data_IF_583582224033
#
_entry.id   IF_583582224033
#
_cell.length_a   1.000
_cell.length_b   1.000
_cell.length_c   1.000
_cell.angle_alpha   90.00
_cell.angle_beta   90.00
_cell.angle_gamma   90.00
#
_symmetry.space_group_name_H-M   'P 1'
#
loop_
_entity.id
_entity.type
_entity.pdbx_description
1 polymer ?
#
# COMPACT_ATOMS: atom_id res chain seq x y z
N UNK A 1 -25.00 -27.97 51.03
CA UNK A 1 -26.39 -28.06 50.61
C UNK A 1 -27.18 -28.85 49.70
N UNK A 2 -27.14 -29.65 50.00
CA UNK A 2 -28.61 -30.73 49.94
C UNK A 2 -29.07 -31.24 48.83
N UNK A 3 -29.21 -32.20 48.14
CA UNK A 3 -29.67 -33.47 48.67
C UNK A 3 -30.89 -33.91 47.68
N UNK A 4 -31.11 -35.09 46.76
CA UNK A 4 -31.63 -36.22 46.89
C UNK A 4 -32.84 -35.95 46.40
N UNK A 5 -33.41 -37.01 45.56
CA UNK A 5 -33.53 -38.45 46.12
C UNK A 5 -34.45 -39.06 44.97
N UNK A 6 -34.36 -40.36 43.73
CA UNK A 6 -34.66 -41.17 43.98
C UNK A 6 -36.09 -41.76 43.53
N UNK A 7 -36.65 -42.26 42.93
CA UNK A 7 -37.23 -43.63 43.07
C UNK A 7 -37.55 -44.33 41.83
N UNK A 8 -36.77 -45.68 41.97
CA UNK A 8 -36.96 -47.32 41.67
C UNK A 8 -38.42 -47.50 41.83
N UNK A 9 -39.07 -48.56 40.90
CA UNK A 9 -39.33 -49.99 40.92
C UNK A 9 -40.24 -50.46 39.66
N UNK A 10 -39.94 -51.42 39.23
CA UNK A 10 -39.91 -52.56 39.58
C UNK A 10 -40.93 -53.78 39.41
N UNK A 11 -41.11 -54.30 38.39
CA UNK A 11 -42.05 -55.66 38.66
C UNK A 11 -43.31 -55.69 38.17
N UNK A 12 -43.97 -56.93 37.26
CA UNK A 12 -44.26 -58.19 37.00
C UNK A 12 -44.59 -58.76 36.11
N UNK A 13 -43.79 -59.60 36.48
CA UNK A 13 -44.40 -61.07 34.82
C UNK A 13 -45.80 -61.97 35.27
N UNK A 14 -46.50 -62.16 34.09
CA UNK A 14 -47.34 -62.78 33.96
C UNK A 14 -47.33 -64.07 33.13
N UNK A 15 -47.12 -65.16 33.47
CA UNK A 15 -47.42 -66.28 32.26
C UNK A 15 -48.04 -66.68 32.27
N UNK A 16 -48.73 -67.00 30.75
CA UNK A 16 -49.99 -67.63 30.61
C UNK A 16 -49.94 -68.98 29.48
N UNK A 17 -50.02 -70.55 29.22
CA UNK A 17 -50.02 -71.51 28.72
C UNK A 17 -51.15 -71.17 28.18
N UNK A 18 -51.71 -71.64 27.06
CA UNK A 18 -52.63 -72.30 26.84
C UNK A 18 -52.33 -72.73 25.63
N UNK A 19 -52.62 -74.12 25.39
CA UNK A 19 -53.14 -75.56 24.17
C UNK A 19 -53.66 -75.30 23.05
N UNK A 20 -52.66 -76.17 22.38
CA UNK A 20 -52.67 -76.66 20.32
C UNK A 20 -54.07 -77.61 20.70
N UNK A 21 -55.06 -76.77 19.52
CA UNK A 21 -56.05 -77.56 19.27
C UNK A 21 -55.72 -77.55 17.32
N UNK A 22 -55.15 -78.12 16.32
CA UNK A 22 -55.13 -78.80 15.52
C UNK A 22 -56.35 -78.69 14.89
N UNK A 23 -56.70 -78.04 13.50
CA UNK A 23 -58.39 -78.20 12.51
C UNK A 23 -57.48 -78.79 11.26
N UNK A 24 -58.16 -79.38 10.81
CA UNK A 24 -57.74 -80.71 10.00
C UNK A 24 -58.22 -79.57 8.45
N UNK A 25 -57.85 -78.24 8.14
CA UNK A 25 -57.90 -77.18 6.68
C UNK A 25 -56.58 -77.34 6.32
N UNK A 26 -55.37 -78.10 7.21
CA UNK A 26 -54.18 -77.45 6.59
C UNK A 26 -53.74 -78.13 5.07
N UNK A 27 -54.93 -79.30 4.81
CA UNK A 27 -54.31 -80.31 4.25
C UNK A 27 -54.74 -80.47 2.52
N UNK A 28 -55.61 -79.47 2.63
CA UNK A 28 -56.04 -78.86 0.96
C UNK A 28 -55.61 -77.68 0.23
N UNK A 29 -54.58 -76.89 1.36
CA UNK A 29 -54.24 -76.15 0.48
C UNK A 29 -52.55 -76.03 0.05
N UNK A 30 -52.23 -77.00 0.54
CA UNK A 30 -50.68 -77.68 -0.15
C UNK A 30 -50.73 -78.17 -1.40
N UNK A 31 -51.87 -78.08 -2.10
CA UNK A 31 -51.79 -78.78 -3.65
C UNK A 31 -52.09 -77.45 -5.01
N UNK A 32 -52.41 -76.55 -4.19
CA UNK A 32 -52.17 -75.35 -4.79
C UNK A 32 -50.98 -74.53 -5.27
N UNK A 33 -49.52 -74.80 -5.09
CA UNK A 33 -48.79 -73.55 -4.93
C UNK A 33 -47.28 -74.79 -6.09
N UNK A 34 -47.88 -75.37 -6.74
CA UNK A 34 -46.61 -76.44 -7.85
C UNK A 34 -47.27 -75.60 -9.16
N UNK A 35 -46.47 -74.56 -9.51
CA UNK A 35 -47.38 -73.94 -10.81
C UNK A 35 -46.91 -72.55 -11.35
N UNK A 36 -45.39 -71.93 -10.37
CA UNK A 36 -45.17 -70.75 -10.69
C UNK A 36 -43.57 -70.71 -11.28
N UNK A 37 -43.24 -71.09 -12.30
CA UNK A 37 -42.15 -71.22 -13.29
C UNK A 37 -41.39 -69.16 -13.04
N UNK A 38 -40.72 -69.59 -12.25
CA UNK A 38 -40.22 -67.73 -11.89
C UNK A 38 -39.56 -67.70 -12.97
N UNK A 39 -40.29 -67.04 -13.70
CA UNK A 39 -39.67 -65.57 -15.20
C UNK A 39 -38.47 -65.27 -14.06
N UNK A 40 -37.98 -65.28 -14.39
CA UNK A 40 -36.91 -64.40 -13.77
C UNK A 40 -36.89 -63.06 -14.81
N UNK A 41 -37.10 -61.60 -14.08
CA UNK A 41 -37.31 -60.84 -14.50
C UNK A 41 -36.20 -59.99 -14.85
N UNK A 42 -36.26 -59.21 -16.52
CA UNK A 42 -35.37 -59.06 -17.08
C UNK A 42 -34.30 -57.88 -15.72
N UNK A 43 -33.03 -58.51 -15.80
CA UNK A 43 -32.31 -57.60 -14.73
C UNK A 43 -32.12 -56.23 -15.60
N UNK A 44 -32.86 -54.63 -14.65
CA UNK A 44 -32.95 -53.83 -15.15
C UNK A 44 -32.02 -53.27 -15.23
N UNK A 45 -31.78 -52.99 -16.76
CA UNK A 45 -29.98 -52.18 -17.09
C UNK A 45 -30.01 -51.51 -15.73
N UNK A 46 -28.65 -51.63 -15.44
CA UNK A 46 -28.25 -50.23 -14.44
C UNK A 46 -28.25 -49.03 -15.40
N UNK A 47 -29.09 -47.65 -14.43
CA UNK A 47 -29.44 -46.74 -14.96
C UNK A 47 -28.02 -46.36 -15.59
N UNK A 48 -27.81 -45.40 -16.84
CA UNK A 48 -26.88 -45.03 -17.52
C UNK A 48 -25.77 -44.21 -17.06
N UNK A 49 -24.75 -44.41 -16.89
CA UNK A 49 -23.67 -43.15 -15.82
C UNK A 49 -24.08 -41.92 -16.09
N UNK A 50 -24.16 -41.33 -14.90
CA UNK A 50 -24.46 -39.76 -15.13
C UNK A 50 -23.24 -38.99 -15.98
N UNK A 51 -23.66 -38.26 -17.45
CA UNK A 51 -23.08 -37.49 -17.74
C UNK A 51 -22.12 -36.71 -16.96
N UNK A 52 -20.80 -36.49 -17.35
CA UNK A 52 -20.35 -35.32 -16.22
C UNK A 52 -19.09 -34.46 -17.52
N UNK A 53 -18.73 -33.40 -17.41
CA UNK A 53 -17.49 -32.26 -17.91
C UNK A 53 -16.24 -33.15 -17.05
N UNK A 54 -15.19 -33.15 -18.30
CA UNK A 54 -13.99 -33.29 -17.38
C UNK A 54 -12.82 -32.14 -18.22
N UNK A 55 -12.02 -32.20 -17.06
CA UNK A 55 -10.83 -31.23 -18.01
C UNK A 55 -9.35 -31.93 -16.95
N UNK A 56 -8.27 -31.64 -17.99
CA UNK A 56 -6.99 -31.80 -17.33
C UNK A 56 -6.38 -30.19 -16.79
N UNK A 57 -6.09 -30.12 -15.67
CA UNK A 57 -5.25 -29.17 -14.98
C UNK A 57 -4.60 -28.89 -15.90
N UNK A 58 -4.51 -27.12 -15.99
CA UNK A 58 -4.09 -26.14 -16.93
C UNK A 58 -2.36 -26.16 -16.28
N UNK A 59 -1.24 -26.54 -16.98
CA UNK A 59 0.05 -26.01 -16.26
C UNK A 59 0.38 -24.20 -16.42
N UNK A 60 0.44 -23.61 -15.96
CA UNK A 60 0.84 -22.22 -16.07
C UNK A 60 2.05 -21.76 -14.83
N UNK A 61 3.20 -21.24 -14.81
CA UNK A 61 3.95 -20.27 -14.43
C UNK A 61 2.95 -19.25 -13.52
N UNK A 62 2.62 -19.36 -12.36
CA UNK A 62 2.57 -18.47 -11.59
C UNK A 62 3.12 -17.52 -10.51
N UNK A 63 2.66 -16.47 -9.83
CA UNK A 63 2.76 -15.88 -8.87
C UNK A 63 2.21 -15.49 -7.87
N UNK A 64 2.60 -15.64 -7.11
CA UNK A 64 2.01 -15.43 -5.65
C UNK A 64 1.66 -14.22 -5.43
N UNK A 65 0.28 -12.83 -4.92
CA UNK A 65 0.66 -11.87 -4.23
C UNK A 65 -0.20 -11.83 -2.96
N UNK A 66 0.26 -11.08 -1.89
CA UNK A 66 0.50 -10.60 -0.58
C UNK A 66 -0.56 -9.10 -1.33
N UNK A 67 -1.88 -9.02 -0.45
CA UNK A 67 -2.54 -7.60 -0.80
C UNK A 67 -2.86 -7.06 0.61
N UNK A 68 -2.60 -6.07 0.82
CA UNK A 68 -2.41 -5.10 1.91
C UNK A 68 -3.12 -3.60 1.49
N UNK A 69 -3.83 -3.11 2.20
CA UNK A 69 -4.14 -1.72 2.71
C UNK A 69 -3.36 -0.36 2.84
N UNK A 70 -3.60 0.26 2.20
CA UNK A 70 -2.53 1.31 1.95
C UNK A 70 -3.27 2.36 1.74
N UNK A 71 -2.63 3.67 2.33
CA UNK A 71 -2.96 5.27 2.13
C UNK A 71 -1.95 6.35 1.41
N UNK A 72 -2.45 6.73 0.61
CA UNK A 72 -1.82 8.15 0.04
C UNK A 72 -1.59 9.05 0.56
N UNK A 73 -0.40 9.44 0.56
CA UNK A 73 0.66 10.61 0.61
C UNK A 73 1.41 11.37 -0.02
N UNK A 74 1.50 12.96 0.35
CA UNK A 74 1.72 13.65 -0.57
C UNK A 74 3.40 12.71 -0.52
N UNK A 75 4.75 13.10 -1.34
CA UNK A 75 6.12 13.17 -1.21
C UNK A 75 6.57 14.67 -0.91
N UNK A 76 6.06 15.16 -0.87
CA UNK A 76 6.13 16.84 0.10
C UNK A 76 5.14 17.57 0.16
N UNK A 77 4.81 17.88 1.53
CA UNK A 77 3.92 18.71 2.02
C UNK A 77 4.37 19.96 2.95
N UNK A 78 4.33 21.17 2.25
CA UNK A 78 4.75 22.02 2.79
C UNK A 78 3.57 23.18 3.52
N UNK A 79 3.49 23.67 4.40
CA UNK A 79 3.01 24.55 5.15
C UNK A 79 3.86 26.55 4.89
N UNK A 80 3.11 26.92 4.26
CA UNK A 80 3.42 27.94 3.77
C UNK A 80 3.42 29.00 4.68
N UNK A 81 4.30 30.06 5.35
CA UNK A 81 3.92 30.72 6.23
C UNK A 81 4.95 31.94 6.31
N UNK A 82 4.35 33.39 6.87
CA UNK A 82 4.68 34.63 6.49
C UNK A 82 5.87 34.67 7.55
N UNK A 83 7.42 34.91 6.73
CA UNK A 83 8.56 35.26 7.47
C UNK A 83 8.92 36.87 8.38
N UNK A 84 7.82 37.03 7.59
CA UNK A 84 7.94 38.89 8.29
C UNK A 84 6.50 39.39 8.25
N UNK A 85 6.39 39.87 9.10
CA UNK A 85 4.73 41.20 9.40
C UNK A 85 4.46 41.92 8.84
N UNK A 86 2.92 42.10 8.68
CA UNK A 86 2.66 43.13 7.39
C UNK A 86 1.34 43.19 6.67
N UNK A 87 1.08 44.19 6.44
CA UNK A 87 -0.41 43.41 5.77
C UNK A 87 -0.19 43.18 4.18
N UNK A 88 -1.43 42.04 3.75
CA UNK A 88 -0.86 41.54 2.69
C UNK A 88 -1.71 42.26 2.02
N UNK A 89 -0.67 42.46 0.67
CA UNK A 89 -0.87 43.32 -0.59
C UNK A 89 -1.61 42.85 -1.64
N UNK A 90 -1.47 41.33 -1.90
CA UNK A 90 -2.20 40.50 -3.46
C UNK A 90 -1.82 39.34 -2.44
N UNK A 91 -2.68 38.29 -3.61
CA UNK A 91 -2.69 36.79 -3.32
C UNK A 91 -2.46 36.70 -5.04
N UNK A 92 -1.55 35.90 -5.47
CA UNK A 92 -1.13 35.48 -7.04
C UNK A 92 -1.42 34.45 -7.02
N UNK A 93 -2.38 33.79 -6.57
CA UNK A 93 -2.38 32.58 -6.72
C UNK A 93 -4.00 32.12 -6.98
N UNK A 94 -4.38 31.07 -7.78
CA UNK A 94 -6.10 30.73 -7.43
C UNK A 94 -5.98 29.53 -6.31
N UNK A 95 -7.05 29.13 -5.83
CA UNK A 95 -7.12 27.84 -5.16
C UNK A 95 -7.15 26.82 -5.41
N UNK A 96 -6.41 25.85 -5.29
CA UNK A 96 -6.09 24.39 -5.86
C UNK A 96 -5.77 24.54 -7.25
N UNK A 97 -4.78 25.99 -7.34
CA UNK A 97 -4.11 25.37 -8.71
C UNK A 97 -3.09 24.96 -8.55
N UNK A 98 -2.32 24.53 -9.93
CA UNK A 98 -0.89 24.11 -9.44
C UNK A 98 0.13 25.24 -9.80
N UNK A 99 1.28 25.44 -9.02
CA UNK A 99 2.09 25.96 -8.74
C UNK A 99 3.40 25.90 -8.76
N UNK A 100 4.47 26.03 -9.06
CA UNK A 100 6.37 25.95 -9.48
C UNK A 100 7.01 26.12 -8.38
N UNK A 101 8.05 25.68 -8.19
CA UNK A 101 9.01 26.29 -6.76
C UNK A 101 9.62 27.35 -7.45
N UNK A 102 8.99 28.38 -7.16
CA UNK A 102 9.58 29.61 -6.84
C UNK A 102 8.56 30.98 -7.65
N UNK A 103 7.49 30.38 -7.89
CA UNK A 103 5.84 30.98 -7.97
C UNK A 103 5.61 31.91 -7.20
N UNK A 104 5.01 33.14 -7.23
CA UNK A 104 5.03 34.22 -6.46
C UNK A 104 2.98 33.78 -5.97
N UNK A 105 3.18 33.71 -3.99
CA UNK A 105 1.91 33.70 -3.78
C UNK A 105 1.27 34.60 -3.32
N UNK A 106 2.36 35.10 -2.35
CA UNK A 106 1.45 36.35 -1.35
C UNK A 106 2.57 37.56 -2.07
N UNK A 107 2.00 39.03 -1.57
CA UNK A 107 3.30 40.06 -1.72
C UNK A 107 2.53 40.70 -0.30
N UNK A 108 3.43 40.69 0.79
CA UNK A 108 2.95 41.57 1.91
C UNK A 108 3.88 42.99 1.59
N UNK A 109 3.61 44.12 2.32
CA UNK A 109 3.54 45.15 1.88
C UNK A 109 5.13 45.67 1.98
N UNK A 110 5.80 46.15 1.20
CA UNK A 110 7.16 45.76 0.89
C UNK A 110 7.83 47.15 1.67
N UNK A 111 6.99 48.67 1.75
CA UNK A 111 7.62 49.71 1.73
C UNK A 111 7.77 49.99 3.04
N UNK A 112 8.20 49.44 4.38
CA UNK A 112 8.86 49.80 5.47
C UNK A 112 10.23 48.80 5.63
N UNK A 113 9.98 47.64 4.93
CA UNK A 113 11.34 47.03 5.15
C UNK A 113 12.43 47.55 3.91
N UNK A 114 11.89 47.99 3.07
CA UNK A 114 12.65 49.01 1.84
C UNK A 114 13.23 50.33 2.33
N UNK A 115 12.39 50.68 3.34
CA UNK A 115 13.25 51.92 4.14
C UNK A 115 14.08 51.88 4.58
N UNK A 116 14.25 50.85 5.20
CA UNK A 116 14.84 50.40 6.40
C UNK A 116 16.39 50.12 6.00
N UNK A 117 16.26 49.01 4.63
CA UNK A 117 17.04 48.87 3.74
C UNK A 117 17.47 49.35 3.34
N UNK A 118 17.00 50.83 2.85
CA UNK A 118 17.65 51.92 2.48
C UNK A 118 17.99 52.55 3.21
N UNK A 119 17.99 52.94 4.76
CA UNK A 119 18.78 53.47 5.83
C UNK A 119 20.26 52.87 5.94
N UNK A 120 19.90 51.30 5.98
CA UNK A 120 20.91 50.63 6.44
C UNK A 120 22.48 50.36 5.07
N UNK A 121 21.90 50.73 3.81
CA UNK A 121 22.48 51.24 2.79
C UNK A 121 23.72 52.29 2.75
N UNK A 122 22.79 53.14 3.57
CA UNK A 122 23.29 54.58 4.03
C UNK A 122 24.56 54.82 4.80
N UNK A 123 23.99 53.65 5.91
CA UNK A 123 25.10 53.23 6.83
C UNK A 123 26.58 52.69 6.29
N UNK A 124 25.86 51.58 4.97
CA UNK A 124 27.29 50.58 4.76
C UNK A 124 28.22 51.83 4.03
N UNK A 125 27.56 52.68 3.57
CA UNK A 125 28.32 54.23 2.39
C UNK A 125 28.99 54.61 3.58
N UNK A 126 28.41 55.19 4.26
CA UNK A 126 29.27 55.91 5.42
C UNK A 126 30.74 55.16 5.52
N UNK A 127 30.06 53.63 6.64
CA UNK A 127 31.50 53.40 6.76
C UNK A 127 32.46 52.59 5.83
N UNK A 128 32.43 52.75 4.44
CA UNK A 128 32.79 52.30 3.55
C UNK A 128 34.10 53.74 3.23
N UNK A 129 33.41 54.87 3.27
CA UNK A 129 34.04 56.38 3.22
C UNK A 129 35.18 55.92 4.05
N UNK A 130 35.04 56.14 5.62
CA UNK A 130 35.37 55.74 6.82
C UNK A 130 37.03 54.56 6.57
N UNK A 131 36.50 53.58 5.68
CA UNK A 131 37.59 52.69 5.75
C UNK A 131 38.65 53.40 4.39
N UNK A 132 38.10 54.10 3.48
CA UNK A 132 39.11 54.90 2.38
C UNK A 132 39.67 55.95 3.22
N UNK A 133 39.10 56.75 4.26
CA UNK A 133 39.91 57.72 4.53
C UNK A 133 41.08 56.90 5.75
N UNK A 134 40.69 55.70 6.92
CA UNK A 134 41.53 55.46 7.27
C UNK A 134 42.90 54.37 6.43
N UNK A 135 42.22 54.02 5.03
CA UNK A 135 43.44 53.54 4.17
C UNK A 135 44.58 54.91 3.62
N UNK A 136 43.84 55.86 3.26
CA UNK A 136 44.96 57.09 3.02
C UNK A 136 45.33 57.26 4.28
N UNK A 137 45.21 57.68 5.32
CA UNK A 137 45.92 58.32 6.49
C UNK A 137 47.08 57.48 6.80
N UNK A 138 46.76 55.95 6.60
CA UNK A 138 47.90 54.93 7.46
C UNK A 138 49.19 55.22 5.72
N UNK A 139 48.71 55.06 4.64
CA UNK A 139 49.34 55.36 3.51
C UNK A 139 50.44 56.59 3.84
N UNK A 140 49.59 57.19 3.99
CA UNK A 140 50.40 58.98 4.02
C UNK A 140 51.50 58.93 5.51
N UNK A 141 50.60 58.15 6.45
CA UNK A 141 51.68 58.15 7.87
C UNK A 141 52.85 57.22 7.29
N UNK A 142 52.92 56.03 6.66
CA UNK A 142 53.92 55.01 6.05
C UNK A 142 54.60 55.37 5.14
N UNK A 143 54.36 56.58 4.20
CA UNK A 143 55.32 57.90 3.64
C UNK A 143 56.63 58.50 4.44
N UNK A 144 55.90 59.63 5.29
CA UNK A 144 56.09 60.16 6.25
C UNK A 144 57.11 59.10 7.40
N UNK A 145 57.11 58.12 8.09
CA UNK A 145 57.98 57.27 8.54
C UNK A 145 59.22 57.42 7.44
N UNK A 146 58.86 56.32 6.38
CA UNK A 146 60.46 56.49 5.45
C UNK A 146 61.57 57.58 5.24
N UNK A 147 60.62 58.98 5.85
CA UNK A 147 61.40 60.10 5.99
C UNK A 147 61.80 60.50 6.67
N UNK A 148 61.38 59.82 8.24
CA UNK A 148 61.82 59.75 9.48
C UNK A 148 61.44 60.85 10.24
N UNK A 149 60.09 61.56 9.35
CA UNK A 149 59.33 62.41 10.22
C UNK A 149 58.48 62.21 10.87
N UNK A 150 57.89 60.73 11.10
CA UNK A 150 56.80 60.20 11.97
C UNK A 150 57.53 59.12 13.22
N UNK A 151 56.96 58.84 14.39
CA UNK A 151 57.09 58.03 15.19
C UNK A 151 56.82 56.74 15.14
N UNK A 152 56.48 56.10 14.76
CA UNK A 152 56.36 54.07 15.34
C UNK A 152 54.51 54.41 15.43
N UNK A 153 54.66 54.39 16.52
CA UNK A 153 53.44 54.51 17.19
C UNK A 153 52.04 54.95 16.32
N UNK A 154 52.73 56.48 16.13
CA UNK A 154 51.46 56.95 14.88
C UNK A 154 51.23 56.19 13.93
N UNK A 155 51.81 55.20 13.16
CA UNK A 155 51.99 54.44 12.16
C UNK A 155 50.81 53.55 12.74
N UNK A 156 51.19 52.72 13.97
CA UNK A 156 50.41 51.60 14.80
C UNK A 156 48.99 52.10 14.84
N UNK A 157 48.78 53.17 15.57
CA UNK A 157 47.44 53.96 15.53
C UNK A 157 46.88 54.34 14.53
N UNK A 158 47.45 54.31 13.11
CA UNK A 158 46.30 54.95 11.63
C UNK A 158 46.14 52.89 11.60
N UNK A 159 47.08 52.22 12.01
CA UNK A 159 47.13 50.86 11.53
C UNK A 159 45.58 50.03 11.94
N UNK A 160 45.74 50.82 13.57
CA UNK A 160 44.33 49.85 14.15
C UNK A 160 43.21 51.04 13.46
N UNK A 161 43.43 52.28 13.74
CA UNK A 161 42.36 53.12 13.40
C UNK A 161 41.49 52.78 12.01
N UNK A 162 42.53 52.26 10.59
CA UNK A 162 41.95 51.26 9.67
C UNK A 162 41.22 49.98 9.20
N UNK A 163 41.84 49.26 10.78
CA UNK A 163 41.26 47.61 11.19
C UNK A 163 39.85 48.12 12.00
N UNK A 164 39.66 49.06 13.05
CA UNK A 164 38.40 49.23 13.30
C UNK A 164 37.32 49.87 12.56
N UNK A 165 37.84 50.96 11.42
CA UNK A 165 37.33 50.91 10.50
C UNK A 165 36.39 49.83 9.16
N UNK A 166 37.48 48.78 9.13
CA UNK A 166 37.06 47.53 8.26
C UNK A 166 36.04 46.44 9.29
N UNK A 167 36.37 46.62 10.53
CA UNK A 167 35.02 45.72 11.61
C UNK A 167 33.81 46.58 10.86
N UNK A 168 33.71 47.72 11.32
CA UNK A 168 32.63 48.91 11.12
C UNK A 168 31.59 48.42 9.82
N UNK A 169 32.63 48.30 8.56
CA UNK A 169 32.06 48.16 7.09
C UNK A 169 31.76 46.94 7.49
N UNK A 170 32.08 46.11 8.12
CA UNK A 170 31.57 44.40 7.86
C UNK A 170 30.47 44.36 9.12
N UNK A 171 29.98 44.98 9.56
CA UNK A 171 29.22 45.23 10.70
C UNK A 171 27.69 45.83 10.08
N UNK A 172 28.06 46.77 9.49
CA UNK A 172 27.24 47.48 8.37
C UNK A 172 26.72 46.80 7.02
N UNK A 173 27.79 45.97 6.45
CA UNK A 173 27.45 45.16 5.39
C UNK A 173 26.37 43.78 5.84
N UNK A 174 26.43 43.60 7.18
CA UNK A 174 25.89 42.32 7.47
C UNK A 174 24.34 43.12 7.90
N UNK A 175 23.99 44.40 8.34
CA UNK A 175 23.06 44.70 8.93
C UNK A 175 21.94 45.31 7.41
N UNK A 176 22.56 45.81 6.35
CA UNK A 176 22.14 45.53 5.01
C UNK A 176 22.07 44.55 4.83
N UNK A 177 22.76 43.59 4.68
CA UNK A 177 22.26 42.02 4.12
C UNK A 177 20.87 41.26 4.73
N UNK A 178 20.86 42.09 6.41
CA UNK A 178 19.42 40.71 6.76
C UNK A 178 18.38 42.11 6.66
N UNK A 179 18.51 43.79 6.36
CA UNK A 179 17.75 44.14 5.93
C UNK A 179 17.39 43.98 4.30
N UNK A 180 17.46 43.75 3.72
CA UNK A 180 17.75 42.99 2.16
C UNK A 180 16.87 41.36 2.38
N UNK A 181 17.51 40.69 3.25
CA UNK A 181 16.59 39.59 3.19
C UNK A 181 15.08 40.01 3.66
N UNK A 182 14.92 40.55 4.46
CA UNK A 182 13.48 41.00 5.37
C UNK A 182 12.21 41.18 3.58
N UNK A 183 13.03 42.60 3.40
CA UNK A 183 12.43 42.56 2.31
C UNK A 183 12.20 41.63 1.00
N UNK A 184 13.04 40.82 0.71
CA UNK A 184 12.92 39.68 0.15
C UNK A 184 11.71 38.70 0.37
N UNK A 185 11.33 38.47 2.03
CA UNK A 185 10.60 37.75 2.53
C UNK A 185 9.34 38.52 2.71
N UNK A 186 8.76 39.21 2.01
CA UNK A 186 7.98 40.42 1.57
C UNK A 186 7.49 39.12 0.32
N UNK A 187 8.21 38.83 -0.32
CA UNK A 187 7.39 38.50 -1.75
C UNK A 187 7.59 36.53 -0.82
N UNK A 188 6.79 36.47 -0.92
CA UNK A 188 6.11 34.74 -0.19
C UNK A 188 6.21 33.96 -1.62
N UNK A 189 7.16 32.63 -1.91
CA UNK A 189 7.31 32.14 -2.96
C UNK A 189 6.83 30.61 -2.74
N UNK A 190 6.76 30.35 -3.35
CA UNK A 190 6.54 28.95 -3.03
C UNK A 190 7.66 27.69 -3.51
N UNK A 191 7.85 27.07 -1.96
CA UNK A 191 9.04 26.22 -1.64
C UNK A 191 9.34 25.32 -2.75
N UNK A 192 7.84 24.51 -3.32
CA UNK A 192 7.95 23.53 -3.83
C UNK A 192 7.05 23.61 -5.03
N UNK A 193 7.34 22.68 -5.87
CA UNK A 193 5.77 22.38 -7.18
C UNK A 193 5.13 21.98 -6.52
N UNK A 194 4.35 21.99 -6.75
CA UNK A 194 2.22 21.25 -6.43
C UNK A 194 1.08 21.60 -6.52
N UNK A 195 0.13 21.32 -5.91
CA UNK A 195 -0.96 21.92 -5.84
C UNK A 195 -0.91 22.92 -4.89
N UNK A 196 -1.27 24.11 -5.07
CA UNK A 196 -1.60 24.51 -3.43
C UNK A 196 -3.04 24.19 -2.69
N UNK A 197 -3.19 24.82 -1.91
CA UNK A 197 -4.28 25.23 -0.87
C UNK A 197 -5.19 25.90 -1.73
N UNK A 198 -6.24 26.38 -0.30
CA UNK A 198 -6.68 27.67 -0.62
C UNK A 198 -6.12 28.85 0.42
N UNK A 199 -6.16 29.90 0.04
CA UNK A 199 -5.41 30.89 0.62
C UNK A 199 -6.32 31.15 2.36
N UNK A 200 -5.66 31.60 2.97
CA UNK A 200 -6.12 31.47 4.57
C UNK A 200 -6.01 32.59 4.97
N UNK A 201 -5.48 33.76 4.37
CA UNK A 201 -5.72 35.47 4.59
C UNK A 201 -6.12 36.08 3.46
N UNK A 202 -6.65 37.15 3.22
CA UNK A 202 -7.20 37.72 2.60
C UNK A 202 -6.41 39.17 2.18
N UNK A 203 -6.49 39.98 1.18
CA UNK A 203 -5.88 40.84 0.69
C UNK A 203 -6.45 41.94 1.95
N UNK A 204 -5.48 42.92 2.70
CA UNK A 204 -5.71 43.79 3.21
C UNK A 204 -5.79 43.33 5.04
N UNK A 205 -5.48 42.01 5.33
CA UNK A 205 -5.42 41.23 6.22
C UNK A 205 -3.59 41.51 6.79
N UNK A 206 -3.38 41.66 7.98
CA UNK A 206 -2.23 41.63 8.98
C UNK A 206 -1.63 40.72 9.28
N UNK A 207 -0.61 39.95 8.61
CA UNK A 207 0.07 38.63 8.88
C UNK A 207 0.63 39.20 10.05
N UNK A 208 1.71 37.93 10.65
CA UNK A 208 2.69 37.62 11.77
C UNK A 208 3.82 36.82 11.08
N UNK A 209 4.84 37.38 11.27
CA UNK A 209 6.37 36.57 10.46
C UNK A 209 7.02 36.46 12.35
N UNK A 210 7.03 35.42 13.07
CA UNK A 210 7.89 35.29 13.77
C UNK A 210 7.63 33.87 14.12
N UNK A 211 9.27 33.14 14.68
CA UNK A 211 9.45 31.78 14.79
C UNK A 211 7.97 30.93 15.88
N UNK A 212 7.87 31.72 16.42
CA UNK A 212 6.93 30.89 17.65
C UNK A 212 4.94 31.40 17.34
N UNK A 213 4.99 32.28 16.38
CA UNK A 213 3.32 32.83 15.57
C UNK A 213 3.40 33.09 14.53
N UNK A 214 4.25 32.59 13.57
CA UNK A 214 3.82 32.62 11.73
C UNK A 214 2.49 32.54 11.45
N UNK A 215 2.20 33.41 10.91
CA UNK A 215 0.39 33.19 9.77
C UNK A 215 0.75 32.44 9.17
N UNK A 216 0.08 31.04 8.99
CA UNK A 216 -0.24 30.05 8.03
C UNK A 216 -1.12 30.94 7.05
N UNK A 217 -0.80 31.20 5.44
CA UNK A 217 -0.95 31.84 4.71
C UNK A 217 -1.73 30.53 3.52
N UNK A 218 -0.85 29.52 3.28
CA UNK A 218 -1.26 28.87 2.46
C UNK A 218 -0.89 26.87 2.74
N UNK A 219 -1.12 25.87 2.09
CA UNK A 219 -0.38 24.46 2.30
C UNK A 219 -0.09 24.12 0.75
N UNK A 220 1.17 23.43 0.01
CA UNK A 220 1.34 22.96 -1.05
C UNK A 220 1.44 21.53 -1.02
N UNK A 221 1.01 20.72 -1.61
CA UNK A 221 1.79 18.84 -1.76
C UNK A 221 1.93 18.81 -3.09
N UNK A 222 2.92 17.64 -3.35
CA UNK A 222 2.94 17.69 -4.42
C UNK A 222 2.21 16.25 -4.49
N UNK A 223 2.24 16.26 -6.43
CA UNK A 223 1.18 14.93 -6.71
C UNK A 223 1.65 13.72 -7.33
N UNK A 224 2.64 14.11 -7.93
CA UNK A 224 3.56 13.65 -8.88
C UNK A 224 4.97 13.80 -9.07
N UNK A 225 5.83 12.16 -7.80
CA UNK A 225 5.05 11.12 -7.62
C UNK A 225 4.29 11.10 -6.52
N UNK A 226 3.77 10.18 -6.00
CA UNK A 226 2.61 9.74 -4.41
C UNK A 226 3.31 8.82 -3.97
N UNK A 227 3.33 9.04 -2.90
CA UNK A 227 3.76 7.93 -1.99
C UNK A 227 1.94 6.88 -1.99
N UNK A 228 2.56 5.64 -1.37
CA UNK A 228 1.38 4.94 -0.74
C UNK A 228 2.03 3.97 0.51
N UNK A 229 1.56 4.34 1.80
CA UNK A 229 1.91 3.91 2.89
C UNK A 229 1.44 2.61 3.13
N UNK A 230 2.27 1.67 3.43
CA UNK A 230 0.61 0.08 3.79
C UNK A 230 1.54 -0.60 5.27
N UNK A 231 0.99 -1.47 5.99
CA UNK A 231 1.58 -1.90 7.03
C UNK A 231 1.04 -3.72 6.86
N UNK A 232 2.41 -3.93 6.95
CA UNK A 232 3.11 -5.67 6.69
C UNK A 232 2.75 -6.23 8.27
N UNK A 233 2.58 -6.99 8.14
CA UNK A 233 2.36 -8.15 9.48
C UNK A 233 3.20 -8.78 9.80
N UNK A 234 3.57 -9.18 10.94
CA UNK A 234 5.15 -10.03 11.24
C UNK A 234 5.22 -11.26 10.66
N UNK A 235 4.21 -12.10 10.41
CA UNK A 235 4.12 -13.26 9.61
C UNK A 235 4.46 -13.23 8.09
N UNK A 236 3.72 -12.17 7.64
CA UNK A 236 4.44 -12.14 6.30
C UNK A 236 5.52 -11.35 6.11
N UNK A 237 5.96 -10.55 7.22
CA UNK A 237 7.57 -10.12 7.02
C UNK A 237 8.77 -11.30 6.89
N UNK A 238 8.73 -11.75 8.17
CA UNK A 238 9.17 -12.94 8.23
C UNK A 238 8.60 -14.36 7.35
N UNK A 239 7.94 -14.66 6.36
CA UNK A 239 7.87 -15.11 5.00
C UNK A 239 9.03 -14.45 4.35
N UNK A 240 8.93 -13.00 4.11
CA UNK A 240 9.52 -12.68 2.66
C UNK A 240 11.39 -12.47 3.38
N UNK A 241 11.69 -12.62 4.54
CA UNK A 241 13.19 -12.81 4.68
C UNK A 241 13.45 -14.08 4.74
N UNK A 242 12.31 -15.31 4.87
CA UNK A 242 12.71 -16.42 4.19
C UNK A 242 13.20 -16.72 2.76
N UNK A 243 12.00 -16.35 1.85
CA UNK A 243 12.30 -16.32 0.58
C UNK A 243 13.55 -15.68 0.46
N UNK A 244 13.95 -14.23 1.23
CA UNK A 244 14.88 -13.63 0.26
C UNK A 244 16.35 -14.54 0.73
N UNK A 245 16.37 -15.28 1.86
CA UNK A 245 17.45 -16.05 2.36
C UNK A 245 17.30 -16.53 1.56
N UNK A 246 16.76 -17.88 1.04
CA UNK A 246 16.65 -19.03 -0.19
C UNK A 246 16.47 -18.46 -1.98
N UNK A 247 17.16 -17.22 -1.67
CA UNK A 247 17.18 -16.29 -3.12
C UNK A 247 15.97 -16.26 -4.27
N UNK A 248 14.57 -16.68 -3.54
CA UNK A 248 13.85 -16.54 -4.41
C UNK A 248 12.86 -15.48 -4.17
N UNK A 249 13.28 -14.52 -3.61
CA UNK A 249 12.37 -13.05 -3.85
C UNK A 249 13.76 -12.19 -3.32
N UNK A 250 13.93 -11.29 -4.09
CA UNK A 250 14.86 -9.70 -3.72
C UNK A 250 14.47 -9.27 -2.53
N UNK A 251 15.57 -8.57 -1.55
CA UNK A 251 14.91 -7.91 -0.39
C UNK A 251 14.46 -6.18 -0.95
N UNK A 252 12.60 -6.39 -0.40
CA UNK A 252 12.42 -5.19 -0.06
C UNK A 252 13.46 -3.96 0.05
N UNK A 253 14.42 -4.36 1.33
CA UNK A 253 15.49 -3.28 1.89
C UNK A 253 16.35 -2.62 0.63
N UNK A 254 16.91 -4.00 0.09
CA UNK A 254 18.09 -3.19 -0.77
C UNK A 254 17.39 -3.06 -2.31
N UNK A 255 16.54 -3.73 -2.52
CA UNK A 255 15.89 -3.93 -4.16
C UNK A 255 14.53 -3.12 -4.47
N UNK A 256 14.40 -2.22 -5.41
CA UNK A 256 12.72 -2.18 -5.39
C UNK A 256 11.97 -2.97 -6.17
N UNK A 257 10.84 -3.74 -4.71
CA UNK A 257 10.35 -4.58 -5.63
C UNK A 257 9.13 -3.83 -6.09
N UNK A 258 8.58 -4.41 -7.47
CA UNK A 258 7.42 -4.08 -8.16
C UNK A 258 5.87 -4.38 -7.15
N UNK A 259 5.13 -3.00 -7.00
CA UNK A 259 3.97 -2.96 -6.68
C UNK A 259 2.99 -2.80 -7.51
N UNK A 260 2.00 -3.64 -7.39
CA UNK A 260 0.24 -3.20 -8.31
C UNK A 260 -0.77 -2.59 -7.14
N UNK A 261 -1.01 -0.99 -7.30
CA UNK A 261 -2.28 -0.92 -6.58
C UNK A 261 -3.31 -0.74 -7.45
N UNK A 262 -4.37 -0.96 -6.70
CA UNK A 262 -6.07 -1.21 -7.11
C UNK A 262 -6.31 0.41 -6.27
N UNK A 263 -7.40 1.29 -6.74
CA UNK A 263 -8.11 2.15 -6.17
C UNK A 263 -9.65 2.19 -5.95
N UNK A 264 -9.90 2.27 -5.06
CA UNK A 264 -11.41 2.43 -4.47
C UNK A 264 -12.38 2.43 -5.84
N UNK A 265 -13.04 1.33 -6.43
CA UNK A 265 -13.83 1.28 -7.52
C UNK A 265 -13.66 0.72 -8.52
N UNK A 266 -11.93 0.31 -8.82
CA UNK A 266 -11.30 -0.39 -9.76
C UNK A 266 -11.29 -1.54 -9.55
N UNK A 267 -11.40 -2.61 -10.74
CA UNK A 267 -11.57 -4.44 -10.55
C UNK A 267 -10.41 -4.91 -10.78
N UNK A 268 -9.56 -4.43 -11.24
CA UNK A 268 -7.70 -4.61 -11.29
C UNK A 268 -7.11 -3.89 -11.14
N UNK A 269 -5.47 -4.07 -11.15
CA UNK A 269 -4.66 -3.46 -10.94
C UNK A 269 -4.41 -2.46 -11.87
N UNK A 270 -4.23 -0.74 -12.17
CA UNK A 270 -3.93 0.15 -13.05
C UNK A 270 -2.93 0.82 -12.54
N UNK A 271 -2.26 0.79 -11.22
CA UNK A 271 -1.24 1.25 -11.11
C UNK A 271 -0.37 0.78 -10.77
N UNK A 272 0.99 0.82 -11.50
CA UNK A 272 2.47 0.20 -11.21
C UNK A 272 3.08 1.15 -10.07
N UNK A 273 3.87 0.95 -9.38
CA UNK A 273 5.18 1.47 -8.81
C UNK A 273 5.90 0.06 -8.05
N UNK A 274 6.96 0.60 -7.08
CA UNK A 274 7.95 0.11 -6.72
C UNK A 274 8.74 0.64 -4.85
N UNK A 275 8.11 -0.77 -4.35
CA UNK A 275 8.22 -0.25 -2.81
C UNK A 275 9.93 0.28 -2.75
N UNK A 276 9.86 1.24 -1.87
CA UNK A 276 11.60 2.03 -1.87
C UNK A 276 11.87 2.89 -0.61
N UNK A 277 10.65 2.06 0.93
CA UNK A 277 11.45 1.71 2.13
C UNK A 277 10.58 0.90 2.80
N UNK A 278 10.97 0.02 3.75
CA UNK A 278 10.42 -0.47 4.41
C UNK A 278 11.12 0.24 6.12
N UNK A 279 10.32 -0.07 6.96
CA UNK A 279 10.44 0.37 8.28
C UNK A 279 11.71 -0.48 8.87
N UNK A 280 12.62 0.43 9.92
CA UNK A 280 13.62 -0.86 10.31
C UNK A 280 13.29 -1.11 12.10
N UNK A 281 12.19 -1.18 12.67
CA UNK A 281 11.42 -1.96 13.43
C UNK A 281 9.79 -2.08 13.36
N UNK A 282 9.01 -2.55 13.79
CA UNK A 282 7.90 -3.12 14.10
C UNK A 282 7.26 -1.87 14.79
N UNK A 283 6.22 -1.90 14.56
CA UNK A 283 5.23 -1.46 15.73
C UNK A 283 4.77 -2.60 16.49
N UNK A 284 4.83 -2.26 17.94
CA UNK A 284 4.77 -2.61 18.92
C UNK A 284 3.25 -2.53 19.64
N UNK A 285 2.34 -2.01 18.91
CA UNK A 285 0.80 -1.77 19.16
C UNK A 285 0.11 -2.50 18.04
N UNK A 286 0.64 -2.70 17.05
CA UNK A 286 0.06 -3.14 16.02
C UNK A 286 0.99 -4.51 15.71
N UNK A 287 1.55 -4.77 15.65
CA UNK A 287 2.61 -5.70 15.85
C UNK A 287 3.01 -6.06 13.71
N UNK A 288 3.05 -4.50 13.61
CA UNK A 288 2.93 -4.49 11.58
C UNK A 288 4.44 -4.25 11.62
N UNK A 289 4.97 -4.11 10.27
CA UNK A 289 6.49 -3.45 9.82
C UNK A 289 5.64 -2.70 8.46
N UNK A 290 5.92 -0.78 8.63
CA UNK A 290 5.71 -0.15 7.83
C UNK A 290 6.47 -0.08 6.46
N UNK A 291 5.83 -0.28 5.22
CA UNK A 291 6.29 -0.37 4.06
C UNK A 291 5.43 1.12 3.26
N UNK A 292 6.82 1.41 1.62
CA UNK A 292 6.23 2.39 1.31
C UNK A 292 6.35 2.10 0.16
N UNK A 293 5.52 2.40 -1.02
CA UNK A 293 5.88 2.34 -2.35
C UNK A 293 5.72 4.30 -3.08
N UNK A 294 6.23 4.29 -4.28
CA UNK A 294 6.10 5.00 -4.63
C UNK A 294 5.42 4.63 -5.99
N UNK A 295 4.76 5.94 -6.62
CA UNK A 295 3.12 5.28 -7.89
C UNK A 295 3.55 6.54 -8.78
N UNK A 296 3.53 6.53 -9.97
CA UNK A 296 4.10 7.33 -10.32
C UNK A 296 2.00 7.62 -10.41
N UNK A 297 1.77 9.40 -10.75
CA UNK A 297 0.60 9.75 -10.68
C UNK A 297 1.00 11.36 -11.76
N UNK A 298 1.27 10.52 -13.10
CA UNK A 298 0.84 11.91 -13.93
C UNK A 298 -0.19 12.41 -14.36
N UNK A 299 -1.93 11.48 -14.26
CA UNK A 299 -2.86 12.10 -14.79
C UNK A 299 -3.29 12.91 -13.57
N UNK A 300 -2.80 12.82 -12.13
CA UNK A 300 -3.00 13.52 -10.96
C UNK A 300 -4.73 13.10 -10.26
N UNK A 301 -4.67 12.00 -10.74
CA UNK A 301 -6.03 11.28 -10.27
C UNK A 301 -6.04 10.64 -8.63
N UNK A 302 -4.87 10.37 -8.34
CA UNK A 302 -4.72 10.40 -6.88
C UNK A 302 -4.30 11.17 -6.36
N UNK A 303 -5.05 11.05 -5.11
CA UNK A 303 -4.83 12.37 -4.31
C UNK A 303 -4.27 12.15 -2.55
N UNK A 304 -3.58 12.57 -2.07
CA UNK A 304 -2.99 12.44 -0.41
C UNK A 304 -4.56 12.09 0.39
N UNK A 305 -4.06 11.03 1.11
CA UNK A 305 -5.07 10.88 2.31
C UNK A 305 -6.43 9.70 1.32
N UNK A 306 -6.53 9.25 0.16
CA UNK A 306 -6.88 8.27 -0.28
C UNK A 306 -6.38 6.75 0.12
N UNK A 307 -7.65 5.78 0.19
CA UNK A 307 -7.25 4.38 0.00
C UNK A 307 -6.97 3.75 -1.12
N UNK A 308 -5.60 2.80 -1.20
CA UNK A 308 -5.57 2.05 -2.06
C UNK A 308 -5.42 0.43 -1.36
N UNK A 309 -5.31 -0.31 -2.40
CA UNK A 309 -5.17 -1.84 -2.31
C UNK A 309 -4.00 -2.23 -3.26
N UNK A 310 -2.77 -2.53 -1.91
CA UNK A 310 -1.36 -2.53 -2.69
C UNK A 310 -1.19 -4.27 -3.01
N UNK A 311 -0.84 -4.37 -4.05
CA UNK A 311 -0.11 -6.30 -3.85
C UNK A 311 0.99 -6.43 -4.23
N UNK A 312 2.16 -6.96 -3.44
CA UNK A 312 3.51 -7.24 -3.75
C UNK A 312 3.68 -8.57 -3.85
N UNK A 313 4.38 -8.93 -4.31
CA UNK A 313 5.33 -10.07 -5.10
C UNK A 313 5.31 -10.57 -3.65
N UNK A 314 4.49 -11.84 -3.07
CA UNK A 314 4.64 -13.20 -2.37
C UNK A 314 5.45 -14.20 -2.80
N UNK A 315 5.78 -14.54 -4.06
CA UNK A 315 6.51 -15.78 -4.19
C UNK A 315 7.28 -15.92 -5.25
N UNK A 316 8.62 -16.68 -5.77
CA UNK A 316 8.93 -16.65 -6.69
C UNK A 316 8.04 -17.16 -7.85
N UNK A 317 8.24 -16.94 -9.41
CA UNK A 317 7.37 -17.65 -10.06
C UNK A 317 7.58 -19.11 -9.87
N UNK A 318 6.89 -19.79 -9.87
CA UNK A 318 6.64 -21.36 -9.84
C UNK A 318 5.52 -22.14 -10.52
N UNK A 319 5.66 -22.90 -11.43
CA UNK A 319 4.54 -23.89 -12.24
C UNK A 319 4.05 -24.49 -11.21
N UNK A 320 2.53 -23.87 -11.27
CA UNK A 320 1.55 -24.75 -10.74
C UNK A 320 -0.18 -25.58 -11.59
N UNK A 321 -0.79 -25.88 -11.07
CA UNK A 321 -1.56 -26.72 -11.46
C UNK A 321 -3.08 -25.74 -11.66
N UNK A 322 -3.49 -25.72 -12.02
CA UNK A 322 -4.84 -24.36 -12.48
C UNK A 322 -6.22 -25.39 -12.76
N UNK A 323 -7.11 -25.07 -12.17
CA UNK A 323 -8.71 -25.62 -12.38
C UNK A 323 -9.87 -24.54 -12.47
N UNK A 324 -10.96 -24.31 -12.99
CA UNK A 324 -11.78 -23.59 -13.03
C UNK A 324 -12.15 -23.38 -11.63
N UNK A 325 -12.36 -22.33 -10.93
CA UNK A 325 -12.91 -22.32 -9.53
C UNK A 325 -13.66 -22.90 -9.08
N UNK A 326 -15.28 -22.92 -9.85
CA UNK A 326 -16.16 -23.97 -10.24
C UNK A 326 -15.94 -25.27 -9.93
N UNK A 327 -14.76 -26.16 -10.07
CA UNK A 327 -14.58 -27.54 -10.26
C UNK A 327 -14.06 -27.60 -7.92
N UNK A 328 -14.11 -26.66 -7.58
CA UNK A 328 -13.57 -27.35 -6.42
C UNK A 328 -15.02 -27.22 -5.40
N UNK A 329 -15.15 -28.13 -5.02
CA UNK A 329 -16.32 -28.59 -3.81
C UNK A 329 -16.01 -28.88 -2.29
N UNK A 330 -16.78 -27.97 -1.73
CA UNK A 330 -16.30 -28.41 -0.02
C UNK A 330 -16.79 -29.96 0.62
N UNK A 331 -16.52 -30.58 1.24
CA UNK A 331 -16.68 -31.67 1.89
C UNK A 331 -16.15 -31.67 3.70
N UNK A 332 -17.34 -31.72 4.40
CA UNK A 332 -17.01 -31.86 5.51
C UNK A 332 -15.87 -30.49 6.27
N UNK A 333 -15.65 -29.21 5.11
CA UNK A 333 -14.64 -28.46 5.79
C UNK A 333 -13.37 -28.31 4.93
N UNK A 334 -13.62 -29.62 4.54
CA UNK A 334 -12.13 -29.90 3.46
C UNK A 334 -12.52 -29.49 1.72
N UNK A 335 -11.24 -29.07 1.14
CA UNK A 335 -11.16 -28.56 -0.13
C UNK A 335 -11.20 -29.79 -1.06
N UNK A 336 -12.25 -30.16 -1.72
CA UNK A 336 -11.94 -31.23 -2.34
C UNK A 336 -11.96 -31.16 -4.50
N UNK A 337 -12.13 -32.09 -4.94
CA UNK A 337 -12.15 -32.22 -6.77
C UNK A 337 -12.33 -33.60 -6.67
N UNK A 338 -13.32 -33.61 -7.62
CA UNK A 338 -13.58 -34.88 -8.20
C UNK A 338 -12.69 -35.12 -9.34
N UNK A 339 -11.94 -36.27 -9.12
CA UNK A 339 -11.08 -36.74 -10.81
C UNK A 339 -12.13 -38.14 -10.94
N UNK A 340 -11.92 -38.22 -12.37
CA UNK A 340 -12.13 -39.56 -13.18
C UNK A 340 -11.19 -40.37 -13.49
N UNK A 341 -11.45 -41.58 -12.78
CA UNK A 341 -9.74 -42.18 -12.94
C UNK A 341 -10.07 -43.08 -14.42
N UNK A 342 -9.26 -43.89 -15.00
CA UNK A 342 -9.39 -44.63 -16.50
C UNK A 342 -10.79 -45.33 -16.23
N UNK A 343 -11.40 -46.22 -15.34
CA UNK A 343 -12.50 -47.33 -15.19
C UNK A 343 -13.58 -46.10 -15.04
N UNK A 344 -13.45 -44.77 -15.52
CA UNK A 344 -14.34 -43.92 -15.19
C UNK A 344 -15.20 -44.04 -14.00
N UNK A 345 -14.76 -43.76 -13.11
CA UNK A 345 -15.07 -44.22 -11.46
C UNK A 345 -14.64 -42.82 -10.36
N UNK A 346 -15.74 -41.98 -10.07
CA UNK A 346 -15.25 -41.20 -9.41
C UNK A 346 -14.49 -40.59 -7.88
N UNK A 347 -13.63 -40.36 -7.66
CA UNK A 347 -12.46 -40.26 -6.60
C UNK A 347 -12.83 -38.46 -6.25
N UNK A 348 -12.82 -38.53 -5.02
CA UNK A 348 -12.80 -37.33 -4.46
C UNK A 348 -11.49 -37.27 -3.62
N UNK A 349 -10.75 -36.03 -3.97
CA UNK A 349 -9.39 -36.16 -3.57
C UNK A 349 -9.13 -34.84 -2.92
N UNK A 350 -9.10 -34.59 -1.84
CA UNK A 350 -8.58 -33.53 -0.89
C UNK A 350 -7.58 -32.53 -1.57
N UNK A 351 -7.78 -31.15 -1.46
CA UNK A 351 -6.30 -30.74 -1.96
C UNK A 351 -6.00 -29.35 -1.42
N UNK A 352 -4.84 -28.59 -1.43
CA UNK A 352 -4.59 -27.34 -1.14
C UNK A 352 -4.62 -26.52 -1.83
N UNK A 353 -5.43 -25.40 -1.88
CA UNK A 353 -5.65 -24.27 -2.48
C UNK A 353 -4.98 -23.21 -2.56
N UNK A 354 -4.37 -22.52 -3.57
CA UNK A 354 -3.86 -21.37 -3.84
C UNK A 354 -4.92 -19.82 -4.23
N UNK A 355 -4.21 -19.15 -4.42
CA UNK A 355 -5.12 -17.87 -4.92
C UNK A 355 -5.77 -18.38 -6.42
N UNK A 356 -6.68 -17.10 -7.00
CA UNK A 356 -7.10 -17.45 -8.09
C UNK A 356 -6.27 -16.55 -8.77
N UNK A 357 -6.24 -17.07 -10.05
CA UNK A 357 -5.21 -16.58 -11.22
C UNK A 357 -6.66 -16.25 -12.20
N UNK A 358 -6.77 -15.31 -12.88
CA UNK A 358 -7.56 -15.26 -14.05
C UNK A 358 -9.16 -16.20 -14.07
N UNK A 359 -9.40 -16.31 -12.71
CA UNK A 359 -10.87 -16.94 -13.02
C UNK A 359 -10.40 -18.79 -12.32
N UNK A 360 -8.95 -18.72 -12.48
CA UNK A 360 -8.84 -20.11 -12.63
C UNK A 360 -8.27 -20.36 -11.26
N UNK A 361 -8.61 -21.52 -10.32
CA UNK A 361 -8.16 -21.76 -8.87
C UNK A 361 -6.74 -22.75 -8.84
N UNK A 362 -5.62 -21.45 -8.50
CA UNK A 362 -4.07 -22.31 -8.50
C UNK A 362 -4.28 -23.66 -7.46
N UNK A 363 -4.03 -24.94 -7.41
CA UNK A 363 -3.97 -26.02 -6.99
C UNK A 363 -2.34 -26.46 -6.47
N UNK A 364 -2.06 -26.72 -5.00
CA UNK A 364 -0.95 -26.28 -4.37
C UNK A 364 -0.41 -28.04 -4.35
N UNK A 365 -1.30 -28.39 -3.84
CA UNK A 365 -1.48 -30.04 -3.68
C UNK A 365 -2.31 -30.81 -4.05
N UNK A 366 -2.10 -32.47 -4.15
CA UNK A 366 -3.42 -33.22 -4.58
C UNK A 366 -3.83 -33.12 -5.51
N UNK A 367 -3.12 -32.64 -6.73
CA UNK A 367 -3.50 -32.97 -8.32
C UNK A 367 -2.40 -33.24 -8.89
N UNK A 368 -2.94 -34.21 -9.81
CA UNK A 368 -1.69 -34.48 -10.70
C UNK A 368 -1.79 -33.66 -12.18
N UNK A 369 -1.29 -33.70 -13.12
CA UNK A 369 -1.54 -32.98 -14.21
C UNK A 369 -2.11 -34.04 -15.57
N UNK A 370 -1.61 -35.46 -15.44
CA UNK A 370 -2.83 -36.24 -16.17
C UNK A 370 -4.35 -36.53 -15.69
N UNK A 371 -4.90 -35.95 -14.37
CA UNK A 371 -5.88 -35.92 -13.76
C UNK A 371 -7.12 -35.52 -14.81
N UNK A 372 -7.99 -35.85 -14.81
CA UNK A 372 -8.83 -36.04 -15.34
C UNK A 372 -10.23 -35.07 -13.69
N UNK A 373 -10.54 -33.80 -14.54
CA UNK A 373 -10.88 -33.26 -12.75
C UNK A 373 -12.47 -32.80 -13.40
N UNK A 374 -13.53 -33.18 -12.53
CA UNK A 374 -14.99 -32.74 -12.91
C UNK A 374 -14.89 -31.20 -12.63
N UNK A 375 -14.99 -30.76 -14.17
CA UNK A 375 -15.48 -29.04 -14.05
C UNK A 375 -16.90 -28.64 -14.30
N UNK A 376 -17.86 -29.35 -14.80
CA UNK A 376 -19.05 -29.59 -14.84
C UNK A 376 -19.85 -30.67 -14.79
N UNK A 377 -21.43 -30.89 -14.07
CA UNK A 377 -21.84 -31.72 -13.42
C UNK A 377 -21.54 -32.30 -11.81
N UNK A 378 -20.52 -31.78 -10.91
CA UNK A 378 -20.29 -32.04 -9.73
C UNK A 378 -21.59 -32.42 -8.77
N UNK A 379 -22.90 -32.13 -9.25
CA UNK A 379 -23.79 -32.40 -8.54
C UNK A 379 -24.09 -33.94 -8.79
N UNK A 380 -24.01 -34.57 -9.82
CA UNK A 380 -24.03 -35.79 -10.34
C UNK A 380 -22.72 -37.08 -9.94
N UNK A 381 -21.69 -36.26 -9.99
CA UNK A 381 -20.59 -37.15 -9.43
C UNK A 381 -20.67 -37.12 -7.94
N UNK A 382 -20.57 -38.97 -7.97
CA UNK A 382 -20.76 -38.96 -6.71
C UNK A 382 -19.74 -40.06 -6.10
N UNK A 383 -19.06 -40.01 -4.83
CA UNK A 383 -17.72 -41.02 -4.73
C UNK A 383 -17.72 -42.45 -4.95
N UNK A 384 -17.07 -42.94 -5.59
CA UNK A 384 -16.97 -44.23 -6.51
C UNK A 384 -18.23 -44.93 -7.49
N UNK A 385 -19.02 -43.60 -7.87
CA UNK A 385 -20.03 -44.47 -8.67
C UNK A 385 -18.96 -44.04 -10.73
N UNK A 386 -19.90 -44.72 -11.15
CA UNK A 386 -19.32 -44.55 -12.77
C UNK A 386 -19.51 -43.79 -13.34
N UNK A 387 -19.25 -42.72 -14.46
CA UNK A 387 -19.82 -41.43 -14.92
C UNK A 387 -19.41 -41.74 -16.64
N UNK A 388 -20.26 -40.99 -16.77
CA UNK A 388 -19.62 -40.56 -18.78
C UNK A 388 -19.09 -39.77 -18.69
N UNK A 389 -17.64 -39.69 -18.57
CA UNK A 389 -16.76 -38.36 -18.88
C UNK A 389 -17.11 -37.73 -20.50
N UNK A 390 -17.11 -36.46 -20.40
CA UNK A 390 -17.31 -35.88 -21.48
C UNK A 390 -15.77 -34.95 -21.61
N UNK A 391 -15.14 -34.50 -22.76
CA UNK A 391 -14.24 -33.60 -22.28
C UNK A 391 -14.29 -31.88 -22.93
N UNK A 392 -13.95 -31.39 -21.59
CA UNK A 392 -14.07 -29.91 -22.42
C UNK A 392 -13.74 -29.26 -22.86
N UNK A 393 -14.42 -28.80 -23.93
CA UNK A 393 -13.58 -27.42 -24.57
C UNK A 393 -12.87 -26.90 -24.01
N UNK A 394 -11.27 -27.02 -24.58
CA UNK A 394 -10.59 -25.70 -24.22
C UNK A 394 -10.99 -24.27 -24.13
N UNK A 395 -11.14 -24.02 -22.46
CA UNK A 395 -11.10 -22.58 -22.26
C UNK A 395 -10.27 -21.66 -23.53
N UNK A 396 -10.98 -20.55 -24.14
CA UNK A 396 -10.12 -19.65 -25.20
C UNK A 396 -9.37 -18.91 -23.63
N UNK A 397 -8.20 -19.24 -24.41
CA UNK A 397 -7.15 -18.24 -23.49
C UNK A 397 -7.10 -16.87 -23.12
N UNK A 398 -7.45 -16.20 -22.73
CA UNK A 398 -8.31 -15.51 -22.31
C UNK A 398 -6.96 -14.23 -22.60
N UNK A 399 -8.01 -13.47 -23.40
CA UNK A 399 -7.19 -12.83 -25.20
C UNK A 399 -6.64 -11.16 -23.31
N UNK A 400 -5.29 -11.45 -23.61
CA UNK A 400 -4.52 -9.84 -22.61
C UNK A 400 -5.00 -9.07 -23.85
N UNK A 401 -5.71 -8.16 -22.91
CA UNK A 401 -5.97 -6.59 -23.78
C UNK A 401 -5.92 -5.87 -22.23
#
# INVERSE_FOLDING_TARGET
MSATEQSTRSARMADTRSSLRLSPVLIILAALLSGCEEKQAPQAAAPPAPPVTVAQPVKRTVTDWDEFTGRFDAVEQVQVRARVGGFITAVEFRDGAFVKAGDLLYLIDARPFEAVATQADGQLSDARAKVELGRRELERALTLQQSQNVAENIVDQRRQALQAARAAETQADGVLKAAQLNVEFTHVIAPIGGRVGRHLVDVGNLVQGSDSGATLLTSIVSLDPIYIYFDIDEATYLKYNRLWSEGKRPSSRDNPNPVEVTLTGETKPSHNGTVNFLDNQLDVSTGTLRGRAVIPNRDLSILPGQFGRVRLIASAPYEALLIPDGAVATDQGRKIVFVVKDDNTVEARAVTLGPLDDGLRVIREGLKAEDRVVVDGLQRARVGAKVTPHEAKPAPAGNKT
#
